data_IF_622822179799
#
_entry.id   IF_622822179799
#
_cell.length_a   1.000
_cell.length_b   1.000
_cell.length_c   1.000
_cell.angle_alpha   90.00
_cell.angle_beta   90.00
_cell.angle_gamma   90.00
#
_symmetry.space_group_name_H-M   'P 1'
#
loop_
_entity.id
_entity.type
_entity.pdbx_description
1 polymer ?
#
# COMPACT_ATOMS: atom_id res chain seq x y z
N UNK A 1 8.97 23.79 28.22
CA UNK A 1 8.42 23.49 27.02
C UNK A 1 7.37 22.35 26.78
N UNK A 2 6.25 21.88 26.70
CA UNK A 2 5.67 20.46 27.16
C UNK A 2 6.53 20.13 25.49
N UNK A 3 7.14 18.92 25.31
CA UNK A 3 6.97 17.94 23.83
C UNK A 3 5.95 17.87 23.15
N UNK A 4 6.52 17.78 21.43
CA UNK A 4 5.43 17.70 21.03
C UNK A 4 4.57 16.42 20.83
N UNK A 5 3.46 16.35 21.67
CA UNK A 5 2.69 15.41 22.03
C UNK A 5 2.36 14.30 20.98
N UNK A 6 2.74 13.25 20.84
CA UNK A 6 2.91 12.11 20.28
C UNK A 6 1.68 11.83 19.05
N UNK A 7 1.87 12.14 18.11
CA UNK A 7 1.38 11.89 16.43
C UNK A 7 0.18 10.64 16.72
N UNK A 8 -0.86 11.07 17.00
CA UNK A 8 -2.02 10.30 16.12
C UNK A 8 -2.12 10.13 14.36
N UNK A 9 -1.14 10.89 13.79
CA UNK A 9 -1.22 10.79 12.44
C UNK A 9 -0.39 9.63 11.97
N UNK A 10 0.69 8.75 12.74
CA UNK A 10 1.60 8.16 12.01
C UNK A 10 0.94 6.79 11.60
N UNK A 11 -0.41 6.47 11.95
CA UNK A 11 -1.29 5.53 11.26
C UNK A 11 -1.55 5.69 9.74
N UNK A 12 -2.03 7.35 9.59
CA UNK A 12 -2.21 7.87 7.96
C UNK A 12 -0.86 7.37 7.13
N UNK A 13 0.49 7.42 7.70
CA UNK A 13 1.54 6.59 7.01
C UNK A 13 1.18 5.34 6.11
N UNK A 14 0.43 4.61 6.50
CA UNK A 14 0.38 3.40 6.07
C UNK A 14 -0.66 3.67 4.37
N UNK A 15 -1.35 5.09 4.34
CA UNK A 15 -1.99 5.05 3.24
C UNK A 15 -1.05 5.26 2.76
N UNK A 16 0.45 5.71 2.54
CA UNK A 16 1.33 6.00 1.33
C UNK A 16 2.31 4.82 0.87
N UNK A 17 2.34 3.64 1.44
CA UNK A 17 2.39 2.43 0.73
C UNK A 17 1.93 1.90 -0.59
N UNK A 18 0.65 1.94 -0.91
CA UNK A 18 0.55 1.68 -2.32
C UNK A 18 0.94 2.68 -2.95
N UNK A 19 1.06 3.90 -2.77
CA UNK A 19 1.70 4.56 -3.42
C UNK A 19 3.25 4.73 -3.67
N UNK A 20 3.65 4.06 -2.89
CA UNK A 20 5.28 3.54 -2.75
C UNK A 20 5.54 2.28 -3.84
N UNK A 21 4.42 1.61 -3.56
CA UNK A 21 4.56 0.62 -4.07
C UNK A 21 4.24 0.98 -5.61
N UNK A 22 3.04 1.62 -6.09
CA UNK A 22 2.46 1.70 -7.08
C UNK A 22 4.17 2.75 -8.32
N UNK A 23 4.48 3.54 -7.33
CA UNK A 23 5.82 4.29 -8.00
C UNK A 23 6.91 3.92 -7.90
N UNK A 24 7.33 2.25 -7.16
CA UNK A 24 8.51 1.43 -7.61
C UNK A 24 8.36 0.57 -9.04
N UNK A 25 8.36 1.19 -10.20
CA UNK A 25 8.14 1.04 -11.28
C UNK A 25 9.16 -0.14 -11.33
N UNK A 26 10.89 -0.03 -11.12
CA UNK A 26 11.71 -1.17 -11.34
C UNK A 26 11.49 -2.46 -10.60
N UNK A 27 10.36 -2.40 -10.14
CA UNK A 27 9.87 -3.92 -9.00
C UNK A 27 9.38 -4.59 -9.92
N UNK A 28 7.85 -4.36 -10.34
CA UNK A 28 7.32 -4.66 -11.06
C UNK A 28 7.25 -4.67 -12.57
N UNK A 29 8.24 -3.86 -13.22
CA UNK A 29 8.56 -3.86 -13.85
C UNK A 29 9.06 -5.48 -15.37
N UNK A 30 9.19 -5.96 -14.76
CA UNK A 30 9.15 -7.53 -15.80
C UNK A 30 8.15 -8.13 -15.45
N UNK A 31 7.57 -8.70 -17.02
CA UNK A 31 6.28 -9.30 -17.39
C UNK A 31 6.15 -10.83 -16.52
N UNK A 32 6.98 -11.17 -16.47
CA UNK A 32 7.12 -12.08 -15.31
C UNK A 32 7.46 -12.24 -13.80
N UNK A 33 6.59 -12.97 -13.24
CA UNK A 33 5.82 -14.33 -13.61
C UNK A 33 4.79 -14.09 -14.15
N UNK A 34 3.91 -14.63 -15.40
CA UNK A 34 2.78 -14.45 -15.76
C UNK A 34 1.94 -15.73 -14.95
N UNK A 35 0.92 -14.99 -14.36
CA UNK A 35 -0.37 -16.01 -13.25
C UNK A 35 -1.27 -16.08 -13.95
N UNK A 36 -1.37 -17.28 -14.64
CA UNK A 36 -2.73 -17.81 -15.23
C UNK A 36 -2.92 -17.16 -16.40
N UNK A 37 -2.09 -16.43 -17.30
CA UNK A 37 -1.69 -15.85 -18.77
C UNK A 37 -1.84 -14.36 -18.54
N UNK A 38 -1.68 -13.97 -17.53
CA UNK A 38 -1.59 -12.42 -16.66
C UNK A 38 -0.41 -11.95 -16.81
N UNK A 39 0.59 -11.24 -17.32
CA UNK A 39 1.56 -10.45 -16.99
C UNK A 39 1.55 -9.65 -15.67
N UNK A 40 2.80 -9.66 -14.81
CA UNK A 40 3.08 -9.45 -13.71
C UNK A 40 2.25 -7.94 -13.14
N UNK A 41 2.47 -7.20 -13.84
CA UNK A 41 2.35 -6.06 -13.54
C UNK A 41 0.37 -6.00 -13.61
N UNK A 42 0.02 -6.62 -14.27
CA UNK A 42 -1.67 -6.51 -14.16
C UNK A 42 -1.99 -7.34 -12.90
N UNK A 43 -1.42 -8.52 -12.63
CA UNK A 43 -2.28 -9.33 -11.45
C UNK A 43 -1.41 -8.30 -10.17
N UNK A 44 -0.42 -7.99 -9.91
CA UNK A 44 0.13 -6.85 -8.92
C UNK A 44 -0.64 -5.62 -8.28
N UNK A 45 -1.31 -5.14 -9.60
CA UNK A 45 -2.36 -3.82 -9.21
C UNK A 45 -3.35 -4.29 -8.83
N UNK A 46 -4.00 -5.64 -9.47
CA UNK A 46 -4.91 -6.45 -9.10
C UNK A 46 -4.88 -6.65 -7.35
N UNK A 47 -3.35 -7.21 -6.99
CA UNK A 47 -3.20 -7.39 -5.63
C UNK A 47 -3.79 -6.37 -4.59
N UNK A 48 -3.34 -5.32 -5.26
CA UNK A 48 -3.11 -3.88 -4.32
C UNK A 48 -4.54 -3.13 -4.06
N UNK A 49 -5.62 -3.50 -5.00
CA UNK A 49 -7.19 -3.43 -4.49
C UNK A 49 -7.41 -4.32 -3.06
N UNK A 50 -7.26 -5.28 -3.23
CA UNK A 50 -7.97 -5.93 -1.47
C UNK A 50 -6.77 -5.26 -0.51
N UNK A 51 -5.11 -5.11 -0.81
CA UNK A 51 -4.26 -4.74 -0.16
C UNK A 51 -4.54 -3.32 0.84
N UNK A 52 -5.17 -2.14 -0.77
CA UNK A 52 -5.45 -1.28 0.06
C UNK A 52 -6.83 -1.30 0.60
N UNK A 53 -7.93 -2.15 0.84
CA UNK A 53 -8.70 -2.09 1.06
C UNK A 53 -8.63 -2.65 2.92
N UNK A 54 -7.84 -3.49 3.19
CA UNK A 54 -7.18 -4.00 3.98
C UNK A 54 -6.54 -2.89 5.07
N UNK A 55 -5.54 -1.93 4.35
CA UNK A 55 -5.21 -0.82 4.97
C UNK A 55 -5.85 0.11 5.47
N UNK A 56 -6.50 0.67 4.47
CA UNK A 56 -7.76 1.50 5.11
C UNK A 56 -8.15 1.34 6.17
N UNK A 57 -8.96 -0.36 6.06
CA UNK A 57 -9.39 -0.44 7.34
C UNK A 57 -8.80 -0.46 8.61
N UNK A 58 -7.82 -1.22 8.63
CA UNK A 58 -6.78 -1.49 9.74
C UNK A 58 -6.58 0.26 10.44
N UNK A 59 -5.96 1.56 9.57
CA UNK A 59 -5.99 2.66 9.40
C UNK A 59 -7.21 3.01 10.59
N UNK A 60 -8.61 2.83 9.82
CA UNK A 60 -9.91 3.35 10.13
C UNK A 60 -10.09 2.51 12.01
N UNK A 61 -9.95 1.48 12.14
CA UNK A 61 -10.25 0.75 13.27
C UNK A 61 -8.84 1.53 14.41
N UNK A 62 -7.75 1.80 14.09
CA UNK A 62 -6.47 2.49 14.72
C UNK A 62 -7.06 3.91 15.32
N UNK A 63 -7.83 4.73 14.35
CA UNK A 63 -8.12 6.09 14.22
C UNK A 63 -9.16 6.14 15.28
N UNK A 64 -10.19 5.24 15.28
CA UNK A 64 -11.41 5.48 16.00
C UNK A 64 -10.89 4.94 17.25
#
# INVERSE_FOLDING_TARGET
MPAPEKSSGLWGLLLLVPFIALLWVPFYNSTDPVLLGFPFFYWYQFLWVPVTSVLIFIVYLKTR
#
